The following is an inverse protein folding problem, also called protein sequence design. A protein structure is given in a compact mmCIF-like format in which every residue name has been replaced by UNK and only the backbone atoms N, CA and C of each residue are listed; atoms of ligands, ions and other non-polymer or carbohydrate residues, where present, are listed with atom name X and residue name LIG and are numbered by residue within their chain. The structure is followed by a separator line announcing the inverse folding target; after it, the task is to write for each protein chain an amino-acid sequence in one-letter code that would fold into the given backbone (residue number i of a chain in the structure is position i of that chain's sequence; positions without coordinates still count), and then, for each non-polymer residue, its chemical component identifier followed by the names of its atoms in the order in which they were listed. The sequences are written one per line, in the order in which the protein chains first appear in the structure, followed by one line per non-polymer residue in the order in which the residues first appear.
data_IF_582290014859
#
_entry.id   IF_582290014859
#
_cell.length_a   1.000
_cell.length_b   1.000
_cell.length_c   1.000
_cell.angle_alpha   90.00
_cell.angle_beta   90.00
_cell.angle_gamma   90.00
#
_symmetry.space_group_name_H-M   'P 1'
#
loop_
_entity.id
_entity.type
_entity.pdbx_description
1 polymer ?
#
# COMPACT_ATOMS: atom_id res chain seq x y z
N UNK A 1 -9.87 -6.70 5.61
CA UNK A 1 -9.23 -5.77 5.13
C UNK A 1 -7.46 -6.31 4.80
N UNK A 2 -6.57 -6.26 4.01
CA UNK A 2 -5.13 -6.63 4.07
C UNK A 2 -4.63 -5.50 3.95
N UNK A 3 -3.59 -4.85 4.29
CA UNK A 3 -3.02 -3.62 4.26
C UNK A 3 -1.72 -4.30 3.61
N UNK A 4 -1.14 -3.75 2.44
CA UNK A 4 0.31 -3.88 1.66
C UNK A 4 1.10 -2.67 1.87
N UNK A 5 2.01 -3.21 2.61
CA UNK A 5 3.35 -2.42 3.16
C UNK A 5 4.55 -2.98 2.00
N UNK A 6 5.44 -1.53 1.95
CA UNK A 6 6.62 -1.99 1.21
C UNK A 6 7.17 -0.80 0.50
N UNK A 7 8.43 -0.63 0.33
CA UNK A 7 8.96 0.82 -0.57
C UNK A 7 8.19 0.72 -2.07
N UNK A 8 8.27 2.21 -2.67
CA UNK A 8 8.19 2.10 -3.96
C UNK A 8 8.61 1.14 -4.87
N UNK A 9 8.81 0.85 -5.64
CA UNK A 9 8.96 -0.63 -6.86
C UNK A 9 9.03 -2.12 -6.13
N UNK A 10 8.47 -2.15 -4.81
CA UNK A 10 8.27 -3.79 -3.98
C UNK A 10 7.24 -4.57 -4.62
N UNK A 11 6.63 -4.11 -5.89
CA UNK A 11 5.60 -4.92 -6.68
C UNK A 11 4.38 -5.02 -6.16
N UNK A 12 4.01 -4.54 -4.94
CA UNK A 12 2.73 -4.09 -4.60
C UNK A 12 1.47 -4.32 -5.51
N UNK A 13 1.38 -2.95 -6.48
CA UNK A 13 0.46 -2.95 -7.56
C UNK A 13 0.11 -4.15 -8.22
N UNK A 14 1.39 -5.23 -9.09
CA UNK A 14 1.21 -6.11 -9.44
C UNK A 14 0.76 -7.36 -9.03
N UNK A 15 1.30 -7.55 -7.85
CA UNK A 15 0.57 -8.28 -7.07
C UNK A 15 -1.11 -7.66 -6.38
N UNK A 16 -1.18 -6.98 -5.92
CA UNK A 16 -2.88 -6.63 -5.91
C UNK A 16 -3.41 -6.95 -7.04
N UNK A 17 -3.24 -6.71 -8.38
CA UNK A 17 -3.83 -6.91 -9.62
C UNK A 17 -4.18 -8.63 -10.16
N UNK A 18 -2.92 -9.20 -9.33
CA UNK A 18 -2.87 -10.58 -9.57
C UNK A 18 -3.97 -11.45 -8.58
N UNK A 19 -4.25 -10.31 -7.39
CA UNK A 19 -4.97 -10.99 -6.53
C UNK A 19 -6.78 -10.49 -6.54
N UNK A 20 -6.75 -9.85 -7.06
CA UNK A 20 -8.34 -9.19 -7.56
C UNK A 20 -8.19 -10.16 -9.05
N UNK A 21 -7.70 -9.97 -9.78
CA UNK A 21 -7.86 -11.03 -10.99
C UNK A 21 -8.47 -12.41 -10.63
N UNK A 22 -7.31 -13.02 -9.68
CA UNK A 22 -7.35 -14.73 -8.87
C UNK A 22 -8.68 -14.95 -8.35
N UNK A 23 -8.99 -14.02 -7.16
CA UNK A 23 -9.13 -14.62 -6.14
C UNK A 23 -10.77 -13.49 -5.93
N UNK A 24 -11.10 -12.52 -7.00
CA UNK A 24 -12.34 -11.26 -6.95
C UNK A 24 -11.92 -10.51 -5.85
N UNK A 25 -11.18 -9.83 -5.58
CA UNK A 25 -10.57 -9.28 -4.71
C UNK A 25 -10.81 -7.53 -5.12
N UNK A 26 -10.96 -6.49 -3.97
CA UNK A 26 -10.71 -4.95 -4.97
C UNK A 26 -9.54 -4.44 -4.38
N UNK A 27 -8.86 -3.97 -5.10
CA UNK A 27 -7.52 -3.35 -4.77
C UNK A 27 -7.95 -1.64 -4.63
N UNK A 28 -7.70 -1.57 -3.26
CA UNK A 28 -7.79 -0.03 -3.22
C UNK A 28 -5.86 0.71 -3.24
N UNK A 29 -5.77 1.85 -3.88
CA UNK A 29 -4.84 2.45 -4.27
C UNK A 29 -4.62 3.76 -4.04
N UNK A 30 -4.27 4.14 -3.13
CA UNK A 30 -4.09 5.31 -2.99
C UNK A 30 -3.44 6.47 -3.63
N UNK A 31 -2.29 5.88 -4.27
CA UNK A 31 -1.26 6.10 -5.40
C UNK A 31 -2.36 6.43 -6.82
N UNK A 32 -2.98 5.23 -6.75
CA UNK A 32 -3.76 5.25 -8.24
C UNK A 32 -4.26 5.96 -7.82
N UNK A 33 -5.55 6.78 -7.46
CA UNK A 33 -6.17 7.35 -6.50
C UNK A 33 -6.17 9.28 -6.98
N UNK A 34 -4.66 9.26 -6.32
CA UNK A 34 -4.09 10.73 -6.39
C UNK A 34 -3.72 10.86 -8.57
N UNK A 35 -3.41 9.83 -8.75
CA UNK A 35 -2.92 10.07 -10.08
C UNK A 35 -3.91 10.27 -11.12
N UNK A 36 -5.01 9.65 -10.52
CA UNK A 36 -6.47 9.76 -11.42
C UNK A 36 -7.23 11.36 -11.29
N UNK A 37 -6.80 11.87 -10.19
CA UNK A 37 -7.09 13.08 -9.50
C UNK A 37 -6.90 14.33 -10.91
N UNK A 38 -7.95 15.03 -11.04
CA UNK A 38 -7.72 16.17 -11.89
C UNK A 38 -7.46 17.54 -10.76
N UNK A 39 -6.65 17.42 -9.38
CA UNK A 39 -6.49 18.34 -8.91
C UNK A 39 -4.90 18.58 -9.07
N UNK A 40 -3.84 19.92 -9.77
CA UNK A 40 -2.98 19.99 -9.97
C UNK A 40 -1.68 20.26 -8.87
N UNK A 41 -2.39 20.49 -7.46
CA UNK A 41 -1.59 20.59 -6.83
C UNK A 41 -1.15 19.05 -6.34
N UNK A 42 -2.00 17.76 -6.12
CA UNK A 42 -2.01 16.62 -5.88
C UNK A 42 -0.95 16.11 -6.92
N UNK A 43 -1.01 16.60 -8.54
CA UNK A 43 0.13 15.83 -9.60
C UNK A 43 1.66 16.81 -9.12
N UNK A 44 1.57 18.07 -8.29
CA UNK A 44 2.74 18.30 -7.91
C UNK A 44 3.07 17.59 -6.86
N UNK A 45 2.89 17.27 -5.88
CA UNK A 45 3.28 16.60 -4.85
C UNK A 45 3.56 15.52 -5.42
N UNK A 46 3.08 14.48 -6.08
CA UNK A 46 3.36 13.03 -6.73
C UNK A 46 4.82 13.60 -7.49
N UNK A 47 4.77 14.15 -8.50
CA UNK A 47 6.03 14.63 -9.11
C UNK A 47 7.22 15.43 -8.39
N UNK A 48 7.35 15.47 -7.00
CA UNK A 48 8.44 16.13 -6.12
C UNK A 48 8.65 14.76 -4.88
N UNK A 49 7.58 13.44 -4.81
CA UNK A 49 7.33 12.49 -4.02
C UNK A 49 6.93 12.72 -2.55
N UNK A 50 6.41 13.68 -2.60
CA UNK A 50 6.15 14.28 -0.94
C UNK A 50 5.01 13.43 -1.01
N UNK A 51 4.37 12.98 0.59
CA UNK A 51 3.32 12.76 0.75
C UNK A 51 2.06 13.46 0.42
N UNK A 52 0.83 13.39 0.32
CA UNK A 52 -0.63 13.93 -0.05
C UNK A 52 -0.59 14.52 1.54
N UNK A 53 -1.82 15.61 1.92
CA UNK A 53 -2.08 15.84 3.06
C UNK A 53 -2.97 14.87 3.65
N UNK A 54 -2.97 14.37 4.94
CA UNK A 54 -3.45 13.58 5.85
C UNK A 54 -5.06 13.34 5.78
N UNK A 55 -5.66 14.92 5.57
CA UNK A 55 -7.16 15.16 5.96
C UNK A 55 -7.78 14.46 4.37
N UNK A 56 -6.72 15.51 3.19
CA UNK A 56 -7.09 15.01 1.81
C UNK A 56 -7.25 13.54 1.58
N UNK A 57 -6.10 12.73 1.82
CA UNK A 57 -6.06 11.34 1.94
C UNK A 57 -6.91 10.57 2.88
N UNK A 58 -7.00 10.59 3.55
CA UNK A 58 -8.19 10.21 4.66
C UNK A 58 -9.70 10.63 4.08
N UNK A 59 -9.92 11.68 3.51
CA UNK A 59 -11.47 11.89 2.99
C UNK A 59 -11.22 10.79 1.59
N UNK A 60 -10.65 10.81 0.78
CA UNK A 60 -10.22 10.10 -0.52
C UNK A 60 -10.56 8.69 -0.19
N UNK A 61 -10.20 8.22 1.15
CA UNK A 61 -9.93 7.06 1.01
C UNK A 61 -10.98 6.54 1.62
N UNK A 62 -12.13 7.87 2.48
CA UNK A 62 -13.13 7.22 3.39
C UNK A 62 -14.37 7.39 1.94
N UNK A 63 -14.35 8.49 1.31
CA UNK A 63 -15.11 8.05 0.00
C UNK A 63 -14.92 7.06 -0.98
N UNK A 64 -13.82 6.42 -1.04
CA UNK A 64 -13.70 5.16 -1.68
C UNK A 64 -14.15 3.84 -1.14
N UNK A 65 -14.24 3.83 -0.02
CA UNK A 65 -14.75 2.55 0.89
C UNK A 65 -15.97 2.47 0.76
N UNK A 66 -16.78 3.51 1.10
CA UNK A 66 -18.20 3.39 0.64
C UNK A 66 -18.93 3.12 -0.15
N UNK A 67 -18.21 3.14 -1.30
CA UNK A 67 -18.91 2.33 -2.66
C UNK A 67 -18.19 0.89 -2.82
N UNK A 68 -17.92 0.32 -1.47
CA UNK A 68 -16.58 -1.07 -1.70
C UNK A 68 -18.25 -2.11 -0.83
N UNK A 69 -18.67 -3.37 -1.60
CA UNK A 69 -19.17 -4.09 -0.58
C UNK A 69 -18.60 -4.94 0.48
N UNK A 70 -19.05 -4.44 2.04
CA UNK A 70 -18.25 -4.71 3.15
C UNK A 70 -18.16 -6.21 3.21
N UNK A 71 -18.37 -6.97 2.12
CA UNK A 71 -18.52 -8.78 2.34
C UNK A 71 -17.38 -8.80 1.39
N UNK A 72 -16.67 -7.83 0.55
CA UNK A 72 -15.80 -8.16 -0.25
C UNK A 72 -13.91 -7.75 0.14
N UNK A 73 -13.05 -8.90 -0.15
CA UNK A 73 -11.92 -8.23 0.44
C UNK A 73 -11.18 -7.19 -0.04
N UNK A 74 -10.75 -6.54 0.69
CA UNK A 74 -9.66 -5.57 0.24
C UNK A 74 -8.39 -5.29 0.54
N UNK A 75 -7.68 -4.78 -0.46
CA UNK A 75 -5.87 -5.13 -0.59
C UNK A 75 -5.99 -3.34 -0.33
N UNK A 76 -5.73 -2.88 0.15
CA UNK A 76 -5.31 -1.28 0.88
C UNK A 76 -3.45 -1.24 0.40
N UNK A 77 -3.06 -0.14 -0.47
CA UNK A 77 -2.17 0.09 -1.01
C UNK A 77 -1.79 1.23 -0.66
N UNK A 78 -0.57 1.73 -0.50
CA UNK A 78 0.10 2.80 -0.22
C UNK A 78 -0.84 3.93 1.03
N UNK A 79 -1.32 3.09 1.68
CA UNK A 79 -2.12 3.70 2.97
C UNK A 79 -2.05 2.68 3.87
N UNK A 80 -1.57 3.24 5.44
CA UNK A 80 -1.56 4.33 6.00
C UNK A 80 0.19 4.54 5.58
N UNK A 81 0.50 5.69 5.91
CA UNK A 81 2.23 6.22 5.21
C UNK A 81 3.12 6.67 6.70
N UNK A 82 1.84 6.67 7.89
CA UNK A 82 2.04 7.46 9.04
C UNK A 82 1.69 7.04 9.97
N UNK A 83 1.49 7.40 11.27
CA UNK A 83 1.14 6.77 12.60
C UNK A 83 -0.26 7.10 12.48
N UNK A 84 -0.58 8.70 12.49
CA UNK A 84 -1.52 9.22 12.14
C UNK A 84 -2.75 9.11 11.76
N UNK A 85 -2.14 8.26 10.25
CA UNK A 85 -2.76 7.58 8.88
C UNK A 85 -3.48 6.59 9.80
N UNK A 86 -2.65 6.07 10.29
CA UNK A 86 -2.81 4.18 11.12
C UNK A 86 -3.84 4.33 12.21
N UNK A 87 -3.73 5.39 13.02
CA UNK A 87 -4.88 5.72 13.98
C UNK A 87 -5.96 5.87 13.26
N UNK A 88 -6.30 6.85 12.50
CA UNK A 88 -7.26 7.21 11.53
C UNK A 88 -7.86 6.02 11.40
N UNK A 89 -7.58 5.10 10.56
CA UNK A 89 -7.85 3.69 9.87
C UNK A 89 -8.32 2.94 10.61
N UNK A 90 -7.99 2.86 11.75
CA UNK A 90 -8.25 1.46 12.75
C UNK A 90 -9.61 1.84 13.54
N UNK A 91 -9.66 3.32 13.45
CA UNK A 91 -10.62 4.24 14.02
C UNK A 91 -11.79 4.20 13.24
N UNK A 92 -11.64 4.18 12.02
CA UNK A 92 -12.64 4.91 10.91
C UNK A 92 -13.60 3.73 10.33
N UNK A 93 -12.57 2.30 10.13
CA UNK A 93 -12.85 1.34 9.51
C UNK A 93 -13.88 0.33 10.16
N UNK A 94 -14.35 0.60 10.89
CA UNK A 94 -15.79 -0.36 11.57
C UNK A 94 -17.15 0.52 11.01
N UNK A 95 -16.39 1.87 10.93
CA UNK A 95 -17.80 3.04 10.29
C UNK A 95 -18.28 1.97 8.83
N UNK A 96 -17.20 1.12 7.88
CA UNK A 96 -17.54 0.76 6.57
C UNK A 96 -18.08 -0.57 6.90
N UNK A 97 -17.73 -1.50 8.05
CA UNK A 97 -17.91 -2.83 8.68
C UNK A 97 -16.89 -3.53 8.37
N UNK A 98 -15.73 -3.00 8.06
CA UNK A 98 -14.49 -3.57 8.02
C UNK A 98 -13.49 -3.42 9.51
N UNK A 99 -12.51 -4.40 9.22
CA UNK A 99 -11.27 -4.23 10.32
C UNK A 99 -10.34 -4.93 9.19
N UNK A 100 -8.82 -4.59 9.96
CA UNK A 100 -7.84 -4.79 9.39
C UNK A 100 -7.36 -5.83 9.46
N UNK A 101 -7.37 -7.17 8.80
CA UNK A 101 -6.91 -8.62 9.15
C UNK A 101 -5.94 -8.99 9.19
N UNK A 102 -4.95 -8.83 8.11
CA UNK A 102 -3.47 -8.27 8.36
C UNK A 102 -2.86 -7.44 7.64
N UNK A 103 -1.08 -7.78 7.92
CA UNK A 103 -0.10 -6.45 6.79
C UNK A 103 0.25 -7.88 6.01
N UNK A 104 0.83 -7.10 5.25
CA UNK A 104 1.85 -8.16 4.18
C UNK A 104 3.00 -6.90 3.66
N UNK A 105 3.92 -7.39 4.47
CA UNK A 105 5.29 -6.47 4.10
C UNK A 105 5.82 -7.36 2.92
N UNK A 106 6.13 -6.21 1.45
CA UNK A 106 7.27 -6.48 0.95
C UNK A 106 8.83 -6.26 1.00
N UNK A 107 9.73 -7.15 1.19
CA UNK A 107 10.86 -6.37 1.26
C UNK A 107 11.44 -7.16 0.50
N UNK A 108 12.17 -6.15 -0.56
CA UNK A 108 13.46 -6.23 -1.36
C UNK A 108 14.36 -5.41 -1.87
N UNK A 109 15.88 -5.91 -2.04
CA UNK A 109 16.68 -4.72 -1.82
C UNK A 109 16.62 -3.55 -2.16
N UNK A 110 17.38 -2.30 -2.11
CA UNK A 110 17.27 -1.45 -2.32
C UNK A 110 17.39 -0.86 -3.64
N UNK A 111 18.93 -1.59 -4.06
CA UNK A 111 19.61 -2.05 -5.79
C UNK A 111 18.65 -2.53 -6.35
N UNK A 112 17.66 -3.38 -6.67
CA UNK A 112 16.39 -4.06 -6.87
C UNK A 112 15.58 -3.20 -7.65
N UNK A 113 15.21 -2.56 -6.05
CA UNK A 113 13.82 -1.17 -5.86
C UNK A 113 14.10 -0.33 -7.04
N UNK A 114 15.88 0.13 -7.20
CA UNK A 114 15.97 1.51 -8.06
C UNK A 114 15.95 0.84 -9.30
N UNK A 115 16.63 -0.67 -9.38
CA UNK A 115 16.39 -1.04 -11.27
C UNK A 115 15.18 -0.76 -11.20
N UNK A 116 14.08 -1.03 -10.87
CA UNK A 116 12.48 -1.15 -11.17
C UNK A 116 11.93 0.30 -11.07
N UNK A 117 12.35 0.63 -10.39
CA UNK A 117 11.90 2.07 -10.44
C UNK A 117 11.94 2.26 -11.96
N UNK A 118 13.72 2.78 -11.96
CA UNK A 118 13.87 3.68 -13.35
C UNK A 118 13.41 2.02 -14.64
N UNK A 119 13.22 1.21 -14.77
CA UNK A 119 12.88 0.60 -15.81
C UNK A 119 11.46 0.83 -15.95
N UNK A 120 10.68 1.26 -14.95
CA UNK A 120 9.17 1.81 -15.07
C UNK A 120 8.61 2.88 -15.60
N UNK A 121 9.63 3.78 -15.74
CA UNK A 121 9.60 4.94 -16.26
C UNK A 121 8.34 5.92 -16.39
N UNK A 122 7.99 5.83 -15.05
CA UNK A 122 7.13 7.81 -14.73
C UNK A 122 7.62 8.84 -14.84
N UNK A 123 7.09 9.74 -15.05
CA UNK A 123 7.52 11.13 -14.75
C UNK A 123 7.96 11.00 -13.49
N UNK A 124 7.64 10.73 -12.04
CA UNK A 124 8.04 10.63 -10.80
C UNK A 124 9.19 9.40 -10.60
N UNK A 125 9.73 8.86 -11.94
CA UNK A 125 10.71 7.53 -11.23
C UNK A 125 12.27 8.38 -11.89
N UNK A 126 12.24 9.52 -11.69
CA UNK A 126 13.87 10.55 -11.50
C UNK A 126 14.38 10.12 -10.39
N UNK A 127 15.74 10.03 -10.41
CA UNK A 127 16.47 9.64 -9.33
C UNK A 127 16.60 10.45 -8.14
N UNK A 128 16.75 11.40 -8.51
CA UNK A 128 16.33 12.20 -6.86
C UNK A 128 14.64 12.21 -6.05
N UNK A 129 13.61 11.97 -7.08
CA UNK A 129 12.67 11.65 -6.58
C UNK A 129 12.11 10.07 -6.09
N UNK A 130 13.39 9.26 -6.03
CA UNK A 130 13.14 7.72 -5.90
C UNK A 130 13.24 7.86 -4.56
N UNK A 131 15.24 8.59 -4.60
CA UNK A 131 15.68 8.41 -2.98
C UNK A 131 14.75 8.97 -2.23
N UNK A 132 14.25 10.25 -2.50
CA UNK A 132 13.56 10.99 -1.43
C UNK A 132 12.20 10.03 -1.27
N UNK A 133 11.25 9.61 -1.95
CA UNK A 133 10.18 8.70 -1.55
C UNK A 133 10.83 7.86 -0.91
N UNK A 134 12.00 7.21 -1.10
CA UNK A 134 12.51 5.68 0.06
C UNK A 134 13.20 6.36 1.06
N UNK A 135 13.58 6.96 1.34
CA UNK A 135 13.72 8.48 2.39
C UNK A 135 12.75 8.37 3.32
N UNK A 136 11.71 9.15 2.70
CA UNK A 136 10.11 9.04 3.18
C UNK A 136 9.82 7.71 3.81
N UNK A 137 9.63 6.58 3.16
CA UNK A 137 9.28 5.03 3.75
C UNK A 137 9.93 5.12 4.62
N UNK A 138 11.10 4.69 4.79
CA UNK A 138 11.86 4.36 5.95
C UNK A 138 11.85 5.18 7.36
N UNK A 139 11.91 6.34 7.11
CA UNK A 139 11.55 7.85 8.42
C UNK A 139 10.18 7.53 8.92
N UNK A 140 9.11 7.61 7.72
CA UNK A 140 7.74 7.94 8.21
C UNK A 140 6.78 6.36 8.26
N UNK A 141 7.22 5.67 7.09
CA UNK A 141 6.21 4.93 6.85
C UNK A 141 6.70 3.10 7.68
N UNK A 142 7.51 2.89 7.62
CA UNK A 142 8.42 2.18 8.52
C UNK A 142 7.90 1.74 10.05
N UNK A 143 7.89 2.88 10.64
CA UNK A 143 7.42 3.04 12.00
C UNK A 143 5.99 2.65 12.65
N UNK A 144 5.09 2.59 11.18
CA UNK A 144 3.83 2.29 11.04
C UNK A 144 3.88 0.50 11.28
N UNK A 145 4.15 -0.14 10.97
CA UNK A 145 4.44 -1.38 11.39
C UNK A 145 4.37 -1.90 12.64
N UNK A 146 5.65 -1.30 13.08
CA UNK A 146 5.81 -1.35 14.66
C UNK A 146 4.33 -1.16 15.51
N UNK A 147 3.53 0.49 15.44
CA UNK A 147 2.49 0.88 15.75
C UNK A 147 1.53 -0.05 15.31
N UNK A 148 1.32 -0.66 13.97
CA UNK A 148 -0.28 -1.87 14.03
C UNK A 148 0.36 -3.48 15.06
N UNK A 149 1.64 -3.71 14.58
CA UNK A 149 1.97 -4.76 15.67
C UNK A 149 1.48 -4.67 17.31
N UNK A 150 1.73 -3.39 17.62
CA UNK A 150 1.64 -2.95 19.12
C UNK A 150 -0.23 -3.02 19.05
N UNK A 151 -0.85 -2.51 18.24
CA UNK A 151 -2.37 -2.75 18.35
C UNK A 151 -2.88 -4.11 17.89
N UNK A 152 -1.75 -5.55 18.01
CA UNK A 152 -2.18 -6.69 17.63
C UNK A 152 -2.51 -7.15 16.39
N UNK A 153 -2.12 -6.48 15.42
CA UNK A 153 -2.48 -6.65 13.60
C UNK A 153 -1.47 -7.38 13.13
N UNK A 154 -1.35 -8.40 12.84
CA UNK A 154 -0.92 -9.77 12.30
C UNK A 154 -0.23 -8.78 10.67
N UNK A 155 1.03 -8.68 10.94
CA UNK A 155 2.39 -9.14 10.01
C UNK A 155 2.53 -9.78 9.65
N UNK A 156 2.63 -9.64 8.21
CA UNK A 156 3.57 -11.02 7.52
C UNK A 156 4.70 -10.44 6.67
N UNK A 157 5.99 -10.81 6.20
CA UNK A 157 6.92 -10.19 5.96
C UNK A 157 7.04 -11.60 4.58
N UNK A 158 7.17 -10.83 3.34
CA UNK A 158 7.38 -11.66 2.11
C UNK A 158 8.10 -11.39 1.37
N UNK A 159 9.36 -11.76 1.31
CA UNK A 159 10.49 -11.62 0.19
C UNK A 159 9.94 -11.35 -1.37
N UNK A 160 9.68 -10.18 -1.95
CA UNK A 160 9.08 -9.86 -3.28
C UNK A 160 10.88 -9.92 -4.07
N UNK A 161 11.50 -10.67 -4.15
CA UNK A 161 12.99 -10.82 -5.08
C UNK A 161 12.10 -12.25 -5.85
N UNK A 162 12.09 -12.00 -7.23
CA UNK A 162 12.32 -12.98 -8.08
C UNK A 162 10.95 -12.74 -8.99
N UNK A 163 10.52 -13.81 -9.77
CA UNK A 163 9.65 -13.53 -10.89
C UNK A 163 8.35 -13.07 -10.04
N UNK A 164 7.14 -12.70 -10.94
CA UNK A 164 5.81 -12.08 -10.49
C UNK A 164 5.07 -13.40 -10.20
N UNK A 165 5.57 -14.56 -10.86
CA UNK A 165 4.80 -15.67 -10.52
C UNK A 165 5.43 -16.67 -8.98
N UNK A 166 6.70 -16.04 -8.87
CA UNK A 166 6.98 -16.98 -7.56
C UNK A 166 6.35 -16.13 -6.56
N UNK A 167 6.79 -14.45 -6.43
CA UNK A 167 6.28 -13.74 -5.42
C UNK A 167 4.69 -14.39 -4.86
N UNK A 168 4.66 -14.03 -6.00
CA UNK A 168 2.36 -14.30 -6.28
C UNK A 168 1.92 -15.50 -5.40
N UNK A 169 2.86 -16.89 -5.49
CA UNK A 169 2.72 -18.00 -4.18
C UNK A 169 2.67 -17.66 -3.50
N UNK A 170 4.41 -16.87 -2.99
CA UNK A 170 4.42 -16.44 -1.67
C UNK A 170 3.25 -15.74 -0.72
N UNK A 171 2.76 -14.60 -1.66
CA UNK A 171 1.65 -13.69 -1.03
C UNK A 171 0.56 -14.72 -0.84
N UNK A 172 -0.34 -15.54 -1.57
CA UNK A 172 -1.30 -16.38 -1.85
C UNK A 172 -1.30 -17.45 -0.20
N UNK A 173 0.03 -17.93 0.04
CA UNK A 173 0.34 -18.90 1.16
C UNK A 173 -0.03 -17.67 2.40
N UNK A 174 0.68 -16.49 2.29
CA UNK A 174 0.38 -15.85 3.71
C UNK A 174 -1.18 -15.14 3.44
N UNK A 175 -1.31 -14.21 2.87
CA UNK A 175 -2.76 -14.34 2.60
C UNK A 175 -4.04 -15.05 2.40
N UNK A 176 -3.98 -16.31 2.76
CA UNK A 176 -4.78 -17.17 2.77
C UNK A 176 -4.70 -17.55 4.81
N UNK A 177 -3.34 -17.35 5.29
CA UNK A 177 -3.38 -17.83 6.51
C UNK A 177 -4.18 -16.13 6.80
N UNK A 178 -4.32 -15.18 6.63
CA UNK A 178 -4.48 -13.97 7.20
C UNK A 178 -6.01 -13.95 7.21
N UNK A 179 -6.70 -14.65 6.39
CA UNK A 179 -8.11 -14.19 6.60
C UNK A 179 -9.16 -15.78 7.22
N UNK A 180 -8.28 -17.11 7.38
CA UNK A 180 -8.40 -17.88 8.06
C UNK A 180 -8.82 -17.97 9.61
N UNK A 181 -9.22 -16.49 10.35
CA UNK A 181 -9.53 -16.20 11.50
C UNK A 181 -10.87 -16.28 11.80
#
# INVERSE_FOLDING_TARGET
MVLFFGPPGSGKSVQGELLVERNGWQWLSTGKLFRSSKDPEIHKRLATGELIDDKLTNKVLNEALKDINSKTMVILDGYPRNIDQARWLIEHLPNHGREIDCVIEFVVPEEELMRRLSDRGREEDVREVIERRLAIYHEKTTPVLDYLKSQGIMTQTVNAEGSIEEVHERIQGVAAACIQK
#
